data_IF_242891369205
#
_entry.id   IF_242891369205
#
_cell.length_a   1.000
_cell.length_b   1.000
_cell.length_c   1.000
_cell.angle_alpha   90.00
_cell.angle_beta   90.00
_cell.angle_gamma   90.00
#
_symmetry.space_group_name_H-M   'P 1'
#
loop_
_entity.id
_entity.type
_entity.pdbx_description
1 polymer ?
#
# COMPACT_ATOMS: atom_id res chain seq x y z
N UNK A 1 -37.10 10.84 67.74
CA UNK A 1 -37.26 9.26 68.47
C UNK A 1 -37.17 8.35 67.16
N UNK A 2 -36.17 8.31 67.11
CA UNK A 2 -35.32 6.46 67.41
C UNK A 2 -36.28 5.68 66.63
N UNK A 3 -36.24 4.93 65.78
CA UNK A 3 -35.68 3.84 65.59
C UNK A 3 -35.78 3.15 64.20
N UNK A 4 -35.38 2.30 63.25
CA UNK A 4 -33.94 1.29 63.79
C UNK A 4 -33.69 0.68 62.28
N UNK A 5 -32.37 0.14 62.37
CA UNK A 5 -31.75 -0.54 61.53
C UNK A 5 -33.17 -2.38 60.98
N UNK A 6 -32.69 -2.16 59.75
CA UNK A 6 -32.47 -3.62 58.88
C UNK A 6 -32.65 -3.41 57.38
N UNK A 7 -31.78 -4.72 56.66
CA UNK A 7 -30.84 -5.27 57.03
C UNK A 7 -30.08 -5.23 55.56
N UNK A 8 -28.58 -6.34 55.47
CA UNK A 8 -27.97 -6.16 54.46
C UNK A 8 -29.16 -7.49 53.32
N UNK A 9 -28.76 -7.37 52.36
CA UNK A 9 -28.18 -8.45 51.22
C UNK A 9 -27.26 -7.82 50.25
N UNK A 10 -26.36 -8.59 49.84
CA UNK A 10 -25.41 -8.43 49.43
C UNK A 10 -25.83 -8.77 47.53
N UNK A 11 -25.81 -8.21 46.31
CA UNK A 11 -25.47 -8.60 45.11
C UNK A 11 -24.19 -8.42 44.52
N UNK A 12 -23.09 -8.89 44.96
CA UNK A 12 -22.13 -9.42 44.28
C UNK A 12 -22.40 -9.65 42.83
N UNK A 13 -22.78 -8.98 41.59
CA UNK A 13 -22.50 -9.26 40.78
C UNK A 13 -20.82 -10.00 39.96
N UNK A 14 -20.79 -11.21 40.38
CA UNK A 14 -20.00 -11.74 39.80
C UNK A 14 -20.12 -12.12 38.20
N UNK A 15 -19.34 -11.15 37.59
CA UNK A 15 -19.34 -11.48 36.07
C UNK A 15 -18.40 -12.17 35.67
N UNK A 16 -18.25 -13.62 36.02
CA UNK A 16 -17.32 -14.71 35.45
C UNK A 16 -16.88 -14.33 34.25
N UNK A 17 -16.02 -13.31 34.20
CA UNK A 17 -15.03 -12.96 32.62
C UNK A 17 -14.24 -14.05 33.05
N UNK A 18 -15.25 -15.33 32.16
CA UNK A 18 -14.39 -16.63 31.44
C UNK A 18 -13.32 -15.88 30.18
N UNK A 19 -12.25 -15.75 31.09
CA UNK A 19 -11.17 -15.27 29.88
C UNK A 19 -10.65 -17.31 29.42
N UNK A 20 -11.08 -17.09 28.28
CA UNK A 20 -10.36 -18.32 27.47
C UNK A 20 -8.98 -18.72 27.48
N UNK A 21 -8.67 -19.81 28.06
CA UNK A 21 -7.28 -20.00 28.58
C UNK A 21 -6.13 -19.83 27.54
N UNK A 22 -5.51 -19.34 28.91
CA UNK A 22 -3.87 -18.95 27.86
C UNK A 22 -3.37 -20.45 27.62
N UNK A 23 -3.56 -20.48 26.11
CA UNK A 23 -2.35 -21.56 25.32
C UNK A 23 -0.71 -21.03 26.03
N UNK A 24 -0.39 -22.31 26.38
CA UNK A 24 0.56 -22.44 26.83
C UNK A 24 1.70 -22.51 26.37
N UNK A 25 2.91 -21.24 27.53
CA UNK A 25 3.35 -20.34 27.26
C UNK A 25 4.54 -20.96 27.67
N UNK A 26 5.44 -22.06 27.30
CA UNK A 26 6.02 -22.94 27.94
C UNK A 26 7.02 -23.70 26.82
N UNK A 27 8.34 -23.21 26.46
CA UNK A 27 9.18 -24.17 25.77
C UNK A 27 9.17 -24.28 24.42
N UNK A 28 9.57 -24.05 23.33
CA UNK A 28 10.50 -23.56 22.63
C UNK A 28 11.94 -23.06 22.40
N UNK A 29 12.57 -22.55 23.69
CA UNK A 29 13.68 -22.45 23.59
C UNK A 29 14.94 -23.57 23.46
N UNK A 30 15.16 -24.23 22.08
CA UNK A 30 16.44 -23.97 21.68
C UNK A 30 15.89 -25.04 20.04
N UNK A 31 15.86 -23.93 18.97
CA UNK A 31 16.90 -24.16 18.11
C UNK A 31 17.38 -22.32 17.69
N UNK A 32 18.16 -21.35 18.22
CA UNK A 32 18.45 -20.24 17.29
C UNK A 32 20.09 -20.95 16.79
N UNK A 33 20.04 -21.94 16.06
CA UNK A 33 21.00 -22.30 15.40
C UNK A 33 20.44 -21.92 13.66
N UNK A 34 19.33 -21.72 13.07
CA UNK A 34 19.19 -20.95 12.08
C UNK A 34 19.31 -19.97 11.60
N UNK A 35 20.46 -19.14 12.84
CA UNK A 35 21.16 -18.05 12.44
C UNK A 35 22.52 -17.92 11.18
N UNK A 36 22.20 -18.90 10.51
CA UNK A 36 23.28 -19.20 9.71
C UNK A 36 22.83 -19.57 8.17
N UNK A 37 22.33 -19.22 7.67
CA UNK A 37 22.12 -18.26 5.99
C UNK A 37 22.05 -16.62 5.93
N UNK A 38 22.81 -16.31 6.25
CA UNK A 38 22.77 -14.83 5.61
C UNK A 38 24.20 -14.90 5.02
N UNK A 39 24.34 -15.83 4.10
CA UNK A 39 25.11 -16.21 2.97
C UNK A 39 24.07 -15.59 1.88
N UNK A 40 24.16 -14.53 1.58
CA UNK A 40 24.23 -14.19 0.05
C UNK A 40 24.47 -15.24 -0.50
N UNK A 41 23.54 -16.23 -1.16
CA UNK A 41 23.54 -16.78 -2.07
C UNK A 41 23.96 -15.94 -3.88
N UNK A 42 25.11 -16.34 -4.13
CA UNK A 42 24.85 -15.94 -5.22
C UNK A 42 24.23 -15.59 -6.25
N UNK A 43 23.96 -13.89 -6.05
CA UNK A 43 23.31 -13.51 -7.23
C UNK A 43 23.45 -13.98 -8.59
N UNK A 44 23.03 -14.85 -8.73
CA UNK A 44 22.31 -15.53 -10.38
C UNK A 44 21.58 -14.01 -11.12
N UNK A 45 22.04 -13.64 -12.43
CA UNK A 45 21.52 -12.69 -12.75
C UNK A 45 20.55 -13.30 -13.40
N UNK A 46 19.22 -13.01 -12.88
CA UNK A 46 17.92 -13.51 -13.43
C UNK A 46 17.97 -13.33 -15.31
N UNK A 47 18.28 -11.89 -15.66
CA UNK A 47 18.78 -11.35 -16.46
C UNK A 47 18.94 -12.65 -17.63
N UNK A 48 20.11 -13.36 -17.48
CA UNK A 48 20.50 -14.08 -18.09
C UNK A 48 20.18 -15.58 -18.37
N UNK A 49 19.42 -16.05 -17.83
CA UNK A 49 18.37 -16.81 -17.66
C UNK A 49 16.77 -16.50 -17.73
N UNK A 50 16.20 -15.28 -18.51
CA UNK A 50 15.39 -15.09 -18.25
C UNK A 50 14.57 -15.34 -20.01
N UNK A 51 15.61 -15.27 -20.61
CA UNK A 51 15.43 -15.34 -22.42
C UNK A 51 14.53 -14.03 -22.32
N UNK A 52 14.86 -13.11 -22.13
CA UNK A 52 14.44 -11.61 -22.40
C UNK A 52 15.46 -10.97 -23.68
N UNK A 53 14.82 -10.15 -24.20
CA UNK A 53 15.67 -9.33 -25.26
C UNK A 53 16.81 -8.03 -24.60
N UNK A 54 17.79 -8.31 -24.74
CA UNK A 54 18.82 -7.18 -24.42
C UNK A 54 18.25 -5.99 -24.19
N UNK A 55 17.37 -5.59 -25.66
CA UNK A 55 16.96 -4.35 -25.70
C UNK A 55 16.29 -3.75 -24.33
N UNK A 56 15.41 -4.91 -23.44
CA UNK A 56 14.91 -4.52 -22.52
C UNK A 56 15.58 -3.97 -21.02
N UNK A 57 17.10 -3.88 -21.41
CA UNK A 57 17.72 -3.67 -20.42
C UNK A 57 18.03 -2.11 -20.08
N UNK A 58 17.78 -1.79 -21.30
CA UNK A 58 18.10 -0.14 -21.33
C UNK A 58 16.89 0.48 -21.35
N UNK A 59 15.90 0.34 -21.01
CA UNK A 59 14.48 0.84 -20.62
C UNK A 59 14.96 0.99 -19.04
N UNK A 60 14.28 2.11 -18.83
CA UNK A 60 13.71 2.62 -17.68
C UNK A 60 12.80 2.26 -17.11
N UNK A 61 12.33 1.57 -15.73
CA UNK A 61 10.78 1.52 -15.26
C UNK A 61 10.63 1.81 -14.06
N UNK A 62 9.74 2.17 -13.66
CA UNK A 62 9.01 3.30 -12.89
C UNK A 62 8.27 2.34 -11.64
N UNK A 63 8.79 2.49 -10.57
CA UNK A 63 7.71 1.42 -9.12
C UNK A 63 7.43 2.64 -9.11
N UNK A 64 6.10 2.77 -8.37
CA UNK A 64 5.02 4.11 -8.12
C UNK A 64 3.70 2.94 -7.19
N UNK A 65 3.12 3.83 -5.99
CA UNK A 65 1.82 3.47 -5.84
C UNK A 65 1.14 4.37 -6.91
N UNK A 66 0.06 3.86 -7.62
CA UNK A 66 -0.76 4.62 -8.39
C UNK A 66 -1.81 5.66 -7.65
N UNK A 67 -1.85 7.09 -8.20
CA UNK A 67 -2.55 7.80 -7.55
C UNK A 67 -4.26 7.62 -7.18
N UNK A 68 -4.69 7.75 -6.14
CA UNK A 68 -6.41 7.96 -6.71
C UNK A 68 -6.80 8.43 -7.64
N UNK A 69 -7.48 7.70 -8.30
CA UNK A 69 -8.54 8.83 -9.50
C UNK A 69 -9.58 9.72 -9.01
N UNK A 70 -9.20 11.23 -9.36
CA UNK A 70 -9.82 11.88 -8.98
C UNK A 70 -11.41 11.91 -8.57
N UNK A 71 -12.16 11.40 -10.25
CA UNK A 71 -13.17 11.12 -10.11
C UNK A 71 -14.12 10.37 -9.20
N UNK A 72 -12.95 9.32 -8.53
CA UNK A 72 -13.99 8.39 -8.04
C UNK A 72 -12.84 8.43 -6.00
N UNK A 73 -13.67 8.65 -4.92
CA UNK A 73 -13.66 8.05 -3.44
C UNK A 73 -12.64 6.72 -3.07
N UNK A 74 -13.16 5.77 -3.94
CA UNK A 74 -12.46 4.26 -3.68
C UNK A 74 -10.82 4.60 -3.25
N UNK A 75 -10.36 4.08 -2.60
CA UNK A 75 -8.73 3.71 -2.18
C UNK A 75 -8.66 2.41 -2.71
N UNK A 76 -8.95 1.29 -3.14
CA UNK A 76 -8.76 -0.01 -3.21
C UNK A 76 -7.53 -0.30 -4.17
N UNK A 77 -7.46 0.70 -5.14
CA UNK A 77 -6.51 0.47 -6.09
C UNK A 77 -5.06 1.12 -5.84
N UNK A 78 -4.96 2.12 -5.14
CA UNK A 78 -3.91 2.26 -4.73
C UNK A 78 -2.93 1.42 -3.56
N UNK A 79 -3.26 0.74 -3.24
CA UNK A 79 -2.72 -0.14 -1.73
C UNK A 79 -0.89 -0.67 -2.41
N UNK A 80 -1.39 -0.97 -3.58
CA UNK A 80 0.03 -2.21 -4.55
C UNK A 80 0.83 -1.23 -4.89
N UNK A 81 1.95 -1.36 -5.22
CA UNK A 81 2.84 -0.69 -5.81
C UNK A 81 3.07 -1.23 -6.83
N UNK A 82 3.15 -0.67 -7.73
CA UNK A 82 3.49 -1.17 -9.41
C UNK A 82 4.79 -0.81 -9.96
N UNK A 83 5.26 -1.98 -10.66
CA UNK A 83 6.60 -1.58 -11.65
C UNK A 83 5.37 -1.79 -13.43
N UNK A 84 5.62 -0.71 -13.88
CA UNK A 84 5.61 -0.07 -15.37
C UNK A 84 6.95 0.47 -16.30
N UNK A 85 6.42 -0.46 -17.38
CA UNK A 85 7.79 0.61 -18.23
C UNK A 85 7.91 2.14 -18.94
N UNK A 86 8.35 2.66 -18.61
CA UNK A 86 8.67 3.89 -19.48
C UNK A 86 7.99 3.53 -21.15
N UNK A 87 7.33 4.69 -21.85
CA UNK A 87 7.16 4.68 -22.79
C UNK A 87 8.46 4.92 -24.26
N UNK A 88 8.14 3.43 -24.82
CA UNK A 88 8.69 4.26 -26.39
C UNK A 88 8.84 4.77 -27.02
N UNK A 89 9.67 6.22 -27.63
CA UNK A 89 9.23 7.06 -28.03
C UNK A 89 8.61 6.36 -29.65
N UNK A 90 9.85 5.74 -30.23
CA UNK A 90 9.63 4.94 -31.87
C UNK A 90 8.45 3.98 -31.85
N UNK A 91 8.31 3.20 -30.62
CA UNK A 91 7.60 2.02 -30.95
C UNK A 91 6.25 2.07 -30.04
N UNK A 92 5.70 3.14 -29.69
CA UNK A 92 4.53 2.92 -28.68
C UNK A 92 3.19 3.01 -29.35
N UNK A 93 2.70 3.78 -30.07
CA UNK A 93 1.25 3.48 -30.93
C UNK A 93 1.75 5.02 -31.77
N UNK A 94 0.84 4.35 -33.15
CA UNK A 94 0.55 4.74 -34.37
C UNK A 94 -0.46 4.08 -34.92
N UNK A 95 -1.13 5.40 -35.93
CA UNK A 95 -2.82 4.48 -36.34
C UNK A 95 -2.52 4.02 -37.89
N UNK A 96 -2.95 2.19 -38.09
CA UNK A 96 -2.64 1.62 -38.97
C UNK A 96 -3.46 2.67 -39.96
N UNK A 97 -2.99 2.00 -41.24
CA UNK A 97 -3.60 2.87 -42.53
C UNK A 97 -4.43 2.43 -42.29
N UNK A 98 -4.92 0.89 -42.35
CA UNK A 98 -6.64 0.35 -42.90
C UNK A 98 -7.50 1.11 -42.22
N UNK A 99 -7.51 0.50 -41.07
CA UNK A 99 -8.45 0.62 -40.22
C UNK A 99 -8.55 1.58 -39.05
N UNK A 100 -7.57 2.47 -38.94
CA UNK A 100 -7.61 3.57 -37.94
C UNK A 100 -6.99 2.93 -36.63
N UNK A 101 -6.70 1.91 -36.39
CA UNK A 101 -6.35 1.23 -34.81
C UNK A 101 -5.09 1.61 -34.35
N UNK A 102 -5.41 1.28 -33.31
CA UNK A 102 -3.73 1.66 -32.42
C UNK A 102 -2.61 1.01 -32.69
N UNK A 103 -2.02 0.58 -33.61
CA UNK A 103 -0.86 -0.24 -33.59
C UNK A 103 0.49 -0.18 -32.37
N UNK A 104 1.09 -0.82 -32.51
CA UNK A 104 2.23 -0.98 -31.57
C UNK A 104 3.36 -1.81 -31.84
N UNK A 105 4.55 -1.24 -31.52
CA UNK A 105 5.84 -2.23 -31.75
C UNK A 105 6.14 -2.94 -30.50
N UNK A 106 6.08 -2.08 -29.31
CA UNK A 106 6.20 -2.02 -27.97
C UNK A 106 5.99 -3.47 -27.05
N UNK A 107 6.53 -4.95 -26.66
CA UNK A 107 6.20 -6.21 -26.58
C UNK A 107 5.45 -5.91 -24.73
N UNK A 108 6.37 -4.89 -24.30
CA UNK A 108 6.01 -4.37 -22.22
C UNK A 108 4.93 -3.61 -22.32
N UNK A 109 4.35 -2.73 -23.30
CA UNK A 109 2.99 -1.79 -22.61
C UNK A 109 2.50 -2.45 -22.40
N UNK A 110 1.93 -3.64 -22.14
CA UNK A 110 0.92 -4.21 -21.56
C UNK A 110 0.88 -4.53 -20.49
N UNK A 111 2.14 -4.75 -19.63
CA UNK A 111 2.62 -5.10 -18.53
C UNK A 111 2.58 -4.16 -17.50
N UNK A 112 1.61 -4.48 -16.35
CA UNK A 112 1.32 -4.02 -14.82
C UNK A 112 1.86 -4.96 -13.64
N UNK A 113 3.50 -5.33 -13.32
CA UNK A 113 3.12 -6.01 -11.76
C UNK A 113 3.12 -5.16 -10.78
N UNK A 114 2.28 -5.82 -10.15
CA UNK A 114 1.77 -5.36 -8.89
C UNK A 114 3.17 -6.32 -7.72
N UNK A 115 3.50 -5.60 -6.35
CA UNK A 115 3.78 -5.69 -5.50
C UNK A 115 3.25 -5.31 -4.18
N UNK A 116 3.42 -6.04 -2.84
CA UNK A 116 3.05 -5.52 -1.46
C UNK A 116 4.12 -4.78 -0.87
N UNK A 117 5.35 -4.93 -1.24
CA UNK A 117 6.34 -3.81 -0.65
C UNK A 117 7.09 -2.75 -1.69
N UNK A 118 7.52 -1.77 -1.23
CA UNK A 118 8.35 -1.37 -2.06
C UNK A 118 9.66 -2.18 -2.44
N UNK A 119 10.32 -2.53 -1.11
CA UNK A 119 11.80 -3.08 -1.32
C UNK A 119 11.63 -4.33 -2.06
N UNK A 120 10.28 -5.35 -2.15
CA UNK A 120 10.20 -6.18 -3.21
C UNK A 120 10.21 -5.72 -4.42
N UNK A 121 9.63 -4.71 -5.10
CA UNK A 121 9.75 -4.23 -6.07
C UNK A 121 11.02 -4.24 -6.84
N UNK A 122 11.64 -3.49 -6.06
CA UNK A 122 13.31 -3.01 -5.59
C UNK A 122 14.04 -4.25 -5.90
N UNK A 123 13.92 -5.20 -5.28
CA UNK A 123 14.94 -6.36 -5.20
C UNK A 123 14.37 -7.13 -6.51
N UNK A 124 12.90 -7.22 -6.59
CA UNK A 124 12.65 -7.42 -8.57
C UNK A 124 13.26 -7.32 -9.29
N UNK A 125 13.21 -5.71 -9.82
CA UNK A 125 13.61 -4.89 -10.99
C UNK A 125 15.61 -5.34 -10.55
N UNK A 126 16.20 -5.10 -9.66
CA UNK A 126 17.45 -5.48 -9.41
C UNK A 126 17.76 -6.86 -9.76
N UNK A 127 17.15 -7.60 -9.52
CA UNK A 127 17.30 -8.93 -9.91
C UNK A 127 17.16 -9.24 -11.55
N UNK A 128 16.31 -8.17 -12.23
CA UNK A 128 16.17 -8.47 -13.73
C UNK A 128 17.45 -7.71 -14.24
N UNK A 129 17.79 -6.82 -13.56
CA UNK A 129 19.51 -5.56 -14.53
C UNK A 129 18.64 -4.76 -15.02
N UNK A 130 17.28 -4.40 -14.05
CA UNK A 130 16.48 -3.40 -15.29
C UNK A 130 17.02 -2.04 -14.11
N UNK A 131 17.07 -0.79 -14.85
CA UNK A 131 17.49 0.30 -14.54
C UNK A 131 15.87 1.18 -14.08
N UNK A 132 15.62 1.41 -12.61
CA UNK A 132 14.46 2.00 -12.27
C UNK A 132 14.74 3.27 -11.70
N UNK A 133 13.67 3.75 -11.32
CA UNK A 133 13.54 5.00 -10.18
C UNK A 133 12.41 4.43 -9.54
N UNK A 134 12.08 5.62 -8.29
CA UNK A 134 11.30 5.21 -7.20
C UNK A 134 10.54 6.96 -7.44
N UNK A 135 8.83 6.37 -7.71
CA UNK A 135 8.03 7.12 -7.29
C UNK A 135 7.48 7.10 -6.13
N UNK A 136 8.01 8.23 -4.99
CA UNK A 136 6.72 8.28 -3.55
C UNK A 136 5.88 8.40 -3.63
N UNK A 137 5.05 7.32 -2.93
CA UNK A 137 3.68 7.93 -2.72
C UNK A 137 3.35 9.25 -2.15
N UNK A 138 2.47 10.13 -2.75
CA UNK A 138 2.19 11.47 -2.01
C UNK A 138 0.50 11.17 -1.04
N UNK A 139 1.18 10.97 0.37
CA UNK A 139 -0.11 10.52 1.00
C UNK A 139 -1.00 11.89 1.66
N UNK A 140 -2.25 11.66 1.78
CA UNK A 140 -3.19 13.23 2.14
C UNK A 140 -2.66 13.30 3.48
N UNK A 141 -2.45 14.61 3.67
CA UNK A 141 -2.30 15.23 4.97
C UNK A 141 -3.97 14.80 5.68
N UNK A 142 -3.69 14.47 7.07
CA UNK A 142 -4.97 15.09 8.13
C UNK A 142 -5.27 15.52 8.18
N UNK A 143 -6.25 15.97 7.87
CA UNK A 143 -6.90 17.36 8.47
C UNK A 143 -7.65 17.02 9.43
N UNK A 144 -8.09 17.75 10.89
CA UNK A 144 -9.32 17.72 12.05
C UNK A 144 -10.43 18.44 11.31
N UNK A 145 -11.53 17.73 11.18
CA UNK A 145 -12.79 18.20 10.51
C UNK A 145 -13.56 18.46 11.69
N UNK A 146 -14.29 19.19 12.20
CA UNK A 146 -15.30 19.49 13.32
C UNK A 146 -16.70 20.29 12.48
N UNK A 147 -17.67 20.04 12.62
CA UNK A 147 -19.13 19.78 11.92
C UNK A 147 -19.28 21.26 12.75
N UNK A 148 -18.81 21.49 14.05
CA UNK A 148 -19.36 22.54 14.88
C UNK A 148 -18.50 24.05 14.27
N UNK A 149 -17.39 23.61 13.89
CA UNK A 149 -16.59 25.16 13.10
C UNK A 149 -17.51 25.41 12.09
N UNK A 150 -18.39 24.91 11.43
CA UNK A 150 -19.43 25.61 10.32
C UNK A 150 -20.27 26.51 10.63
N UNK A 151 -20.85 26.42 12.41
CA UNK A 151 -21.69 27.43 12.95
C UNK A 151 -21.22 28.63 14.10
N UNK A 152 -19.61 28.43 13.98
CA UNK A 152 -18.76 29.08 14.81
C UNK A 152 -19.07 30.94 14.27
N UNK A 153 -19.92 31.84 15.68
CA UNK A 153 -20.30 32.88 15.67
C UNK A 153 -18.65 33.52 15.42
N UNK A 154 -19.19 34.40 14.65
CA UNK A 154 -18.06 35.30 14.24
C UNK A 154 -18.56 37.11 14.72
N UNK A 155 -17.97 37.89 15.40
CA UNK A 155 -18.19 38.76 15.50
C UNK A 155 -18.30 40.13 14.58
N UNK A 156 -17.24 39.45 13.31
CA UNK A 156 -17.19 40.64 12.25
C UNK A 156 -18.20 40.27 11.40
N UNK A 157 -18.17 41.03 9.85
CA UNK A 157 -18.42 40.84 8.82
C UNK A 157 -18.09 39.47 7.90
N UNK A 158 -19.12 38.43 8.22
CA UNK A 158 -19.00 37.08 7.63
C UNK A 158 -18.29 37.50 5.89
N UNK A 159 -17.00 36.71 5.99
CA UNK A 159 -15.79 36.31 4.73
C UNK A 159 -17.20 35.75 3.59
N UNK A 160 -17.80 34.98 3.74
CA UNK A 160 -18.66 33.85 3.15
C UNK A 160 -19.51 33.50 4.09
N UNK A 161 -20.82 33.40 3.13
CA UNK A 161 -21.66 32.92 3.70
C UNK A 161 -21.80 30.99 3.37
N UNK A 162 -21.63 30.45 4.66
CA UNK A 162 -21.94 29.15 4.49
C UNK A 162 -23.27 28.09 4.33
N UNK A 163 -23.26 27.65 2.93
CA UNK A 163 -24.47 26.96 2.70
C UNK A 163 -23.91 25.46 2.99
N UNK A 164 -25.18 24.38 2.87
CA UNK A 164 -24.58 22.53 3.05
C UNK A 164 -24.00 22.22 1.75
#
# INVERSE_FOLDING_TARGET
MSSSLIARTASVCRTTLARPALYNTARFSSQLKDLQHLESEPFHSVESISGAPDELLERNVRIYKPARTASQQGKNGTKLWRIDFDILEDGNRWENPLMGWASSSDFQQGITMKFNSKEDAIRFAEKQGWKYYVQEPKEPKFVVKSYGDNYKYSPNKLRLFKTK
#
